data_IF_464398031597
#
_entry.id   IF_464398031597
#
_cell.length_a   1.000
_cell.length_b   1.000
_cell.length_c   1.000
_cell.angle_alpha   90.00
_cell.angle_beta   90.00
_cell.angle_gamma   90.00
#
_symmetry.space_group_name_H-M   'P 1'
#
loop_
_entity.id
_entity.type
_entity.pdbx_description
1 polymer ?
#
# COMPACT_ATOMS: atom_id res chain seq x y z
N UNK A 1 -14.03 29.93 6.61
CA UNK A 1 -13.00 29.49 7.31
C UNK A 1 -13.94 28.09 7.89
N UNK A 2 -15.04 28.28 7.98
CA UNK A 2 -15.84 26.63 7.48
C UNK A 2 -15.73 25.80 6.56
N UNK A 3 -15.87 26.19 5.40
CA UNK A 3 -15.51 25.21 4.17
C UNK A 3 -14.03 24.46 4.21
N UNK A 4 -12.98 24.95 4.38
CA UNK A 4 -11.48 24.58 4.96
C UNK A 4 -12.00 23.76 5.92
N UNK A 5 -12.62 23.69 6.93
CA UNK A 5 -12.64 22.67 8.20
C UNK A 5 -13.43 21.56 7.71
N UNK A 6 -14.07 21.48 7.17
CA UNK A 6 -15.54 20.11 6.20
C UNK A 6 -14.27 19.86 5.20
N UNK A 7 -13.92 20.37 4.66
CA UNK A 7 -13.07 19.41 3.60
C UNK A 7 -11.74 18.60 4.46
N UNK A 8 -11.14 18.88 5.47
CA UNK A 8 -9.60 18.91 6.18
C UNK A 8 -10.61 17.79 6.69
N UNK A 9 -11.89 17.50 7.54
CA UNK A 9 -12.44 16.72 8.15
C UNK A 9 -12.99 15.76 7.33
N UNK A 10 -13.21 15.99 5.88
CA UNK A 10 -13.65 14.71 4.78
C UNK A 10 -12.40 13.86 4.43
N UNK A 11 -10.97 14.60 4.19
CA UNK A 11 -9.84 14.46 3.82
C UNK A 11 -9.50 13.31 5.11
N UNK A 12 -10.08 13.31 6.37
CA UNK A 12 -8.88 13.11 7.64
C UNK A 12 -10.09 11.33 7.38
N UNK A 13 -11.23 11.65 7.34
CA UNK A 13 -12.14 10.65 7.34
C UNK A 13 -11.97 9.34 6.36
N UNK A 14 -11.44 9.89 4.83
CA UNK A 14 -11.34 9.28 3.68
C UNK A 14 -10.24 8.50 4.04
N UNK A 15 -9.13 8.87 4.44
CA UNK A 15 -7.70 8.25 5.20
C UNK A 15 -7.80 7.43 6.30
N UNK A 16 -8.97 7.70 6.93
CA UNK A 16 -8.80 6.38 7.67
C UNK A 16 -9.63 5.40 7.48
N UNK A 17 -10.30 5.51 6.27
CA UNK A 17 -11.36 4.30 5.64
C UNK A 17 -10.32 3.58 4.77
N UNK A 18 -9.56 4.56 4.21
CA UNK A 18 -8.79 3.71 3.21
C UNK A 18 -7.57 2.78 4.24
N UNK A 19 -6.93 3.69 5.27
CA UNK A 19 -6.04 2.72 6.21
C UNK A 19 -6.85 1.59 6.71
N UNK A 20 -7.93 1.53 6.91
CA UNK A 20 -8.91 0.57 7.67
C UNK A 20 -8.56 -0.84 6.30
N UNK A 21 -9.13 -0.30 5.60
CA UNK A 21 -9.28 -1.21 4.22
C UNK A 21 -8.06 -2.05 3.77
N UNK A 22 -6.98 -1.01 4.00
CA UNK A 22 -5.43 -1.27 3.60
C UNK A 22 -4.91 -2.74 4.71
N UNK A 23 -5.26 -2.38 5.83
CA UNK A 23 -5.10 -3.17 6.42
C UNK A 23 -5.99 -4.22 6.63
N UNK A 24 -6.60 -4.38 6.37
CA UNK A 24 -7.64 -5.38 6.31
C UNK A 24 -7.39 -6.43 5.13
N UNK A 25 -7.00 -5.98 3.83
CA UNK A 25 -6.55 -7.22 2.67
C UNK A 25 -5.61 -6.92 2.83
N UNK A 26 -4.42 -6.04 3.79
CA UNK A 26 -2.62 -7.30 4.13
C UNK A 26 -3.04 -8.04 4.99
N UNK A 27 -4.47 -8.25 5.87
CA UNK A 27 -4.51 -9.58 6.69
C UNK A 27 -4.75 -10.72 5.68
N UNK A 28 -5.76 -10.35 4.70
CA UNK A 28 -6.00 -10.68 4.00
C UNK A 28 -4.71 -11.80 2.81
N UNK A 29 -3.55 -11.11 2.86
CA UNK A 29 -3.25 -11.65 2.10
C UNK A 29 -1.85 -12.66 2.66
N UNK A 30 -2.18 -13.73 2.13
CA UNK A 30 -1.79 -14.60 2.72
C UNK A 30 -0.09 -15.28 2.42
N UNK A 31 0.61 -14.14 1.42
CA UNK A 31 1.77 -14.36 0.71
C UNK A 31 2.66 -12.71 1.28
N UNK A 32 2.24 -11.69 2.08
CA UNK A 32 2.56 -10.71 2.61
C UNK A 32 3.80 -11.10 3.03
N UNK A 33 4.83 -10.51 2.21
CA UNK A 33 6.52 -10.67 2.61
C UNK A 33 6.92 -8.58 2.86
N UNK A 34 7.48 -9.00 3.88
CA UNK A 34 8.48 -7.56 4.41
C UNK A 34 9.78 -7.18 3.21
N UNK A 35 9.85 -6.16 2.75
CA UNK A 35 11.02 -5.76 1.80
C UNK A 35 11.96 -5.90 2.76
N UNK A 36 12.84 -7.01 2.64
CA UNK A 36 14.26 -7.41 2.79
C UNK A 36 15.31 -5.83 2.64
N UNK A 37 15.82 -6.09 4.00
CA UNK A 37 16.90 -5.11 4.45
C UNK A 37 18.49 -5.93 4.40
N UNK A 38 19.73 -5.65 3.10
CA UNK A 38 20.70 -6.25 3.42
C UNK A 38 21.46 -5.29 4.28
N UNK A 39 21.23 -5.41 5.63
CA UNK A 39 21.68 -5.01 6.87
C UNK A 39 22.95 -5.69 6.90
N UNK A 40 23.58 -6.58 6.16
CA UNK A 40 24.38 -7.28 6.37
C UNK A 40 25.85 -7.47 5.07
N UNK A 41 26.77 -6.41 4.91
CA UNK A 41 28.20 -7.08 4.54
C UNK A 41 28.09 -6.00 2.41
N UNK A 42 27.35 -4.66 2.69
CA UNK A 42 27.80 -3.70 1.67
C UNK A 42 29.52 -3.33 2.09
N UNK A 43 30.24 -3.74 3.55
CA UNK A 43 31.57 -3.26 3.77
C UNK A 43 32.27 -4.77 4.16
N UNK A 44 31.96 -5.77 3.32
CA UNK A 44 32.87 -7.11 3.66
C UNK A 44 32.87 -7.55 2.12
N UNK A 45 34.46 -7.62 1.78
CA UNK A 45 34.85 -7.91 0.46
C UNK A 45 34.37 -8.48 -0.47
N UNK A 46 33.46 -7.44 -1.77
CA UNK A 46 32.98 -8.00 -2.95
C UNK A 46 33.37 -9.24 -3.19
N UNK A 47 32.90 -10.36 -2.98
CA UNK A 47 33.06 -11.50 -3.74
C UNK A 47 32.05 -11.42 -4.99
N UNK A 48 32.33 -12.19 -5.55
CA UNK A 48 31.26 -12.77 -6.83
C UNK A 48 30.16 -13.71 -6.68
N UNK A 49 29.71 -14.10 -5.35
CA UNK A 49 28.44 -14.41 -4.50
C UNK A 49 27.87 -13.43 -3.88
N UNK A 50 28.36 -12.17 -3.58
CA UNK A 50 27.81 -11.10 -2.94
C UNK A 50 26.73 -10.02 -4.10
N UNK A 51 27.09 -10.02 -5.11
CA UNK A 51 26.53 -9.38 -6.59
C UNK A 51 25.61 -10.46 -6.78
N UNK A 52 25.41 -11.80 -7.14
CA UNK A 52 24.52 -13.02 -7.01
C UNK A 52 23.22 -12.57 -5.57
N UNK A 53 23.67 -12.28 -4.51
CA UNK A 53 22.94 -12.40 -3.08
C UNK A 53 21.94 -11.10 -3.89
N UNK A 54 23.08 -9.90 -3.64
CA UNK A 54 22.16 -8.77 -3.93
C UNK A 54 21.52 -8.82 -5.34
N UNK A 55 21.12 -9.01 -6.52
CA UNK A 55 20.76 -9.53 -7.52
C UNK A 55 19.03 -10.23 -7.04
N UNK A 56 19.33 -11.30 -6.29
CA UNK A 56 18.18 -11.86 -6.15
C UNK A 56 17.31 -11.13 -4.72
N UNK A 57 17.93 -10.29 -3.59
CA UNK A 57 17.09 -9.09 -2.96
C UNK A 57 16.76 -8.23 -3.27
N UNK A 58 16.88 -7.52 -4.77
CA UNK A 58 16.99 -6.57 -5.40
C UNK A 58 15.39 -7.18 -6.22
N UNK A 59 15.76 -8.72 -6.72
CA UNK A 59 14.40 -9.23 -7.33
C UNK A 59 13.20 -9.40 -6.38
N UNK A 60 13.61 -9.58 -5.22
CA UNK A 60 12.60 -9.96 -4.27
C UNK A 60 12.07 -8.74 -3.96
N UNK A 61 12.40 -7.84 -3.56
CA UNK A 61 12.28 -6.44 -3.36
C UNK A 61 11.12 -5.66 -3.89
N UNK A 62 11.78 -6.04 -5.40
CA UNK A 62 10.59 -4.99 -6.66
C UNK A 62 9.41 -6.45 -6.69
N UNK A 63 8.91 -7.44 -6.53
CA UNK A 63 8.10 -8.21 -6.33
C UNK A 63 7.44 -7.87 -5.47
N UNK A 64 7.48 -7.45 -4.04
CA UNK A 64 7.34 -7.57 -2.83
C UNK A 64 6.53 -5.80 -3.11
N UNK A 65 7.40 -5.07 -3.46
CA UNK A 65 6.51 -3.29 -3.73
C UNK A 65 5.91 -3.59 -4.58
N UNK A 66 5.58 -4.26 -5.71
CA UNK A 66 4.69 -4.41 -6.96
C UNK A 66 3.75 -5.02 -6.07
N UNK A 67 3.37 -6.08 -5.10
CA UNK A 67 2.38 -6.41 -4.03
C UNK A 67 1.97 -5.25 -3.68
N UNK A 68 2.74 -4.36 -2.66
CA UNK A 68 2.06 -3.97 -2.10
C UNK A 68 1.53 -2.51 -2.74
N UNK A 69 1.82 -2.12 -4.02
CA UNK A 69 1.36 -0.95 -5.22
C UNK A 69 -0.05 -1.91 -5.23
N UNK A 70 -0.31 -2.96 -5.28
CA UNK A 70 -1.44 -3.52 -6.03
C UNK A 70 -2.70 -3.76 -5.10
N UNK A 71 -2.06 -4.01 -3.43
CA UNK A 71 -3.14 -4.11 -2.44
C UNK A 71 -3.40 -2.17 -2.51
N UNK A 72 -2.73 -1.34 -2.30
CA UNK A 72 -2.89 0.24 -1.66
C UNK A 72 -4.26 0.38 -3.21
N UNK A 73 -3.80 0.29 -4.43
CA UNK A 73 -4.57 0.35 -5.85
C UNK A 73 -6.33 -0.17 -5.44
N UNK A 74 -5.84 -1.45 -4.89
CA UNK A 74 -7.42 -2.30 -4.62
C UNK A 74 -7.90 -1.11 -3.85
N UNK A 75 -7.40 -0.82 -2.69
CA UNK A 75 -8.17 -0.52 -1.34
C UNK A 75 -8.33 0.88 -2.10
N UNK A 76 -7.40 1.57 -3.15
CA UNK A 76 -8.30 3.14 -3.37
C UNK A 76 -9.44 3.16 -4.28
N UNK A 77 -9.35 1.61 -5.11
CA UNK A 77 -10.31 1.49 -6.27
C UNK A 77 -11.79 1.04 -5.59
N UNK A 78 -11.90 0.45 -4.32
CA UNK A 78 -13.14 0.31 -3.95
C UNK A 78 -13.71 0.95 -2.89
N UNK A 79 -12.60 2.01 -2.43
CA UNK A 79 -13.40 3.25 -1.30
C UNK A 79 -13.75 4.30 -2.92
N UNK A 80 -13.52 4.48 -3.68
CA UNK A 80 -14.08 5.12 -4.89
C UNK A 80 -15.09 4.25 -5.55
N UNK A 81 -15.23 2.96 -5.64
CA UNK A 81 -16.39 2.44 -5.71
C UNK A 81 -17.94 2.88 -4.48
N UNK A 82 -17.02 2.49 -3.60
CA UNK A 82 -18.23 2.95 -2.44
C UNK A 82 -18.89 4.62 -2.06
N UNK A 83 -17.89 4.75 -2.97
CA UNK A 83 -18.31 6.65 -2.93
C UNK A 83 -19.02 6.86 -3.61
N UNK A 84 -19.06 6.13 -5.56
CA UNK A 84 -20.34 6.35 -6.06
C UNK A 84 -21.26 5.39 -5.46
N UNK A 85 -21.40 4.19 -5.02
CA UNK A 85 -22.78 4.43 -4.60
C UNK A 85 -23.55 4.62 -3.85
N UNK A 86 -22.47 5.70 -2.94
CA UNK A 86 -23.03 6.71 -1.90
C UNK A 86 -24.42 7.62 -2.59
N UNK A 87 -23.36 8.09 -3.72
CA UNK A 87 -23.70 9.47 -4.44
C UNK A 87 -24.89 8.89 -5.29
N UNK A 88 -24.98 7.54 -5.46
CA UNK A 88 -26.53 6.96 -6.34
C UNK A 88 -27.35 6.57 -5.43
N UNK A 89 -27.46 6.44 -4.35
CA UNK A 89 -28.37 6.43 -3.14
C UNK A 89 -28.96 7.54 -2.96
N UNK A 90 -27.96 8.46 -3.13
CA UNK A 90 -28.66 9.93 -2.42
C UNK A 90 -29.21 10.48 -3.71
N UNK A 91 -29.58 10.13 -5.05
CA UNK A 91 -30.15 10.64 -5.99
C UNK A 91 -31.28 9.47 -5.84
N UNK A 92 -31.68 8.38 -5.09
CA UNK A 92 -32.81 7.61 -5.49
C UNK A 92 -34.05 7.93 -4.39
N UNK A 93 -33.36 8.59 -3.24
CA UNK A 93 -33.89 9.38 -2.28
C UNK A 93 -34.59 10.29 -2.36
#
# INVERSE_FOLDING_TARGET
>A
MIVRALIINQLSERRKRLHDLLLTLIKKDSEFEFIEEDSNDLTSNYSEKDSLNLSRVIKKNRKIIKRYQAIVRTAVTLDALMDSENEENYKIK
#
